data_IF_025720957917
#
_entry.id   IF_025720957917
#
_cell.length_a   1.000
_cell.length_b   1.000
_cell.length_c   1.000
_cell.angle_alpha   90.00
_cell.angle_beta   90.00
_cell.angle_gamma   90.00
#
_symmetry.space_group_name_H-M   'P 1'
#
loop_
_entity.id
_entity.type
_entity.pdbx_description
1 polymer ?
#
# COMPACT_ATOMS: atom_id res chain seq x y z
N UNK A 1 25.53 3.24 -20.12
CA UNK A 1 25.05 1.86 -19.45
C UNK A 1 25.31 2.41 -18.01
N UNK A 2 24.21 2.28 -17.31
CA UNK A 2 24.21 1.93 -15.83
C UNK A 2 24.54 1.02 -14.93
N UNK A 3 24.83 -0.10 -15.62
CA UNK A 3 25.77 -1.53 -15.19
C UNK A 3 26.33 -1.90 -15.47
N UNK A 4 27.69 -1.14 -15.99
CA UNK A 4 28.87 -1.86 -17.01
C UNK A 4 29.06 -3.25 -16.60
N UNK A 5 28.94 -4.53 -18.18
CA UNK A 5 29.03 -5.59 -17.95
C UNK A 5 27.81 -6.41 -17.51
N UNK A 6 26.54 -5.83 -17.36
CA UNK A 6 25.47 -6.42 -17.39
C UNK A 6 24.83 -6.94 -18.52
N UNK A 7 25.46 -6.52 -19.53
CA UNK A 7 25.10 -7.56 -21.18
C UNK A 7 25.53 -8.52 -21.06
N UNK A 8 24.36 -9.66 -21.41
CA UNK A 8 24.70 -11.04 -21.33
C UNK A 8 24.25 -11.42 -19.97
N UNK A 9 24.32 -11.05 -19.13
CA UNK A 9 23.38 -11.98 -17.83
C UNK A 9 22.66 -12.64 -17.89
N UNK A 10 22.14 -13.77 -17.16
CA UNK A 10 21.51 -14.67 -17.24
C UNK A 10 19.92 -14.10 -16.56
N UNK A 11 18.76 -14.00 -17.59
CA UNK A 11 17.69 -13.13 -16.51
C UNK A 11 16.93 -14.56 -15.60
N UNK A 12 17.32 -14.39 -14.69
CA UNK A 12 16.86 -15.72 -13.23
C UNK A 12 14.98 -15.45 -13.16
N UNK A 13 14.62 -14.92 -12.95
CA UNK A 13 13.40 -14.20 -12.55
C UNK A 13 12.47 -13.09 -13.62
N UNK A 14 10.81 -12.94 -13.94
CA UNK A 14 10.29 -12.10 -14.08
C UNK A 14 9.18 -11.73 -12.99
N UNK A 15 9.15 -10.90 -12.70
CA UNK A 15 8.05 -10.53 -11.24
C UNK A 15 7.22 -9.35 -12.10
N UNK A 16 5.65 -9.62 -11.96
CA UNK A 16 4.98 -8.66 -12.24
C UNK A 16 4.01 -8.77 -10.92
N UNK A 17 3.58 -7.41 -10.38
CA UNK A 17 2.87 -6.89 -9.02
C UNK A 17 1.82 -5.45 -9.41
N UNK A 18 0.11 -5.76 -9.02
CA UNK A 18 -0.33 -4.76 -9.65
C UNK A 18 0.17 -3.42 -8.18
N UNK A 19 -0.17 -2.23 -8.62
CA UNK A 19 -0.16 -1.19 -7.64
C UNK A 19 -1.08 -0.32 -7.75
N UNK A 20 -2.64 -0.46 -7.19
CA UNK A 20 -3.62 0.21 -7.11
C UNK A 20 -3.05 1.36 -6.24
N UNK A 21 -3.60 2.44 -6.51
CA UNK A 21 -3.49 3.56 -6.60
C UNK A 21 -4.82 4.43 -6.65
N UNK A 22 -4.95 5.71 -5.92
CA UNK A 22 -6.59 5.80 -5.30
C UNK A 22 -6.18 7.54 -6.99
N UNK A 23 -6.88 7.93 -7.10
CA UNK A 23 -7.25 8.56 -7.85
C UNK A 23 -6.81 10.00 -7.62
N UNK A 24 -6.32 10.64 -5.84
CA UNK A 24 -5.95 11.53 -5.48
C UNK A 24 -4.12 11.07 -4.88
N UNK A 25 -3.47 9.67 -5.34
CA UNK A 25 -2.47 9.60 -4.97
C UNK A 25 -2.23 9.03 -3.67
N UNK A 26 -2.98 9.71 -2.63
CA UNK A 26 -2.97 9.52 -1.08
C UNK A 26 -3.63 8.01 -0.62
N UNK A 27 -3.43 7.04 0.07
CA UNK A 27 -3.79 5.62 0.00
C UNK A 27 -4.92 6.29 1.11
N UNK A 28 -6.21 5.10 1.01
CA UNK A 28 -7.37 5.40 1.70
C UNK A 28 -7.29 4.38 3.44
N UNK A 29 -7.21 5.48 4.19
CA UNK A 29 -6.50 4.71 5.28
C UNK A 29 -7.86 5.09 6.94
N UNK A 30 -8.97 4.57 6.89
CA UNK A 30 -9.90 5.20 7.42
C UNK A 30 -11.06 4.14 7.50
N UNK A 31 -12.91 4.68 7.91
CA UNK A 31 -14.12 3.81 7.97
C UNK A 31 -14.69 3.80 6.70
N UNK A 32 -15.07 2.49 6.05
CA UNK A 32 -15.58 2.35 5.42
C UNK A 32 -17.34 3.29 5.17
N UNK A 33 -17.58 3.92 3.98
CA UNK A 33 -18.69 5.00 4.92
C UNK A 33 -19.75 4.41 4.77
N UNK A 34 -20.31 3.30 4.17
CA UNK A 34 -21.51 2.68 4.69
C UNK A 34 -21.56 1.31 4.92
N UNK A 35 -20.09 0.91 5.25
CA UNK A 35 -20.17 -0.60 6.18
C UNK A 35 -19.76 -0.95 7.72
N UNK A 36 -20.39 -0.47 8.46
CA UNK A 36 -20.39 -0.11 9.94
C UNK A 36 -19.01 -1.67 10.26
N UNK A 37 -18.31 -1.10 11.14
CA UNK A 37 -17.31 -1.58 11.36
C UNK A 37 -16.09 -2.14 10.81
N UNK A 38 -15.95 -1.69 9.16
CA UNK A 38 -14.93 -1.89 8.34
C UNK A 38 -14.46 -0.95 8.30
N UNK A 39 -12.76 -1.17 8.05
CA UNK A 39 -11.94 0.20 7.84
C UNK A 39 -10.79 -0.61 6.38
N UNK A 40 -10.81 0.39 5.24
CA UNK A 40 -9.74 0.29 4.43
C UNK A 40 -8.46 1.07 4.90
N UNK A 41 -7.73 0.16 4.53
CA UNK A 41 -6.26 0.41 4.16
C UNK A 41 -5.56 0.30 2.77
N UNK A 42 -5.87 1.03 2.13
CA UNK A 42 -5.61 0.42 0.09
C UNK A 42 -5.76 1.86 -0.29
N UNK A 43 -4.69 1.42 -1.65
CA UNK A 43 -4.14 2.83 -2.41
C UNK A 43 -3.00 3.31 -2.31
N UNK A 44 -2.19 2.45 -1.62
CA UNK A 44 -0.40 2.97 -1.49
C UNK A 44 0.02 3.16 -2.72
N UNK A 45 -0.22 2.79 -4.09
CA UNK A 45 0.30 2.43 -5.50
C UNK A 45 1.90 1.82 -4.68
N UNK A 46 3.12 2.69 -5.24
CA UNK A 46 4.39 2.60 -5.22
C UNK A 46 4.97 2.41 -3.83
N UNK A 47 4.21 3.10 -3.03
CA UNK A 47 4.71 3.42 -1.95
C UNK A 47 4.35 2.77 -0.84
N UNK A 48 3.44 1.69 -1.03
CA UNK A 48 3.14 0.45 -0.38
C UNK A 48 3.80 0.25 0.82
N UNK A 49 5.07 -0.27 0.75
CA UNK A 49 6.38 -0.67 1.91
C UNK A 49 6.56 0.64 2.57
N UNK A 50 7.03 1.65 1.99
CA UNK A 50 7.40 3.00 2.90
C UNK A 50 6.31 3.28 3.55
N UNK A 51 5.35 2.88 3.57
CA UNK A 51 3.76 3.75 4.23
C UNK A 51 3.45 2.56 4.87
N UNK A 52 3.97 1.21 5.08
CA UNK A 52 3.48 0.28 5.79
C UNK A 52 3.48 0.64 7.38
N UNK A 53 4.19 1.07 8.31
CA UNK A 53 4.81 1.36 9.08
C UNK A 53 3.05 2.72 9.88
N UNK A 54 3.31 3.56 8.65
CA UNK A 54 2.09 4.85 9.34
C UNK A 54 0.57 4.29 8.87
N UNK A 55 0.55 3.28 8.28
CA UNK A 55 -0.58 2.89 7.75
C UNK A 55 -1.03 2.05 9.33
N UNK A 56 -0.02 1.12 9.62
CA UNK A 56 -0.72 0.06 10.42
C UNK A 56 -1.02 1.06 11.80
N UNK A 57 -0.33 1.99 12.06
CA UNK A 57 -0.51 2.92 13.25
C UNK A 57 -1.93 3.56 13.43
N UNK A 58 -2.29 4.21 12.37
CA UNK A 58 -3.52 4.60 12.06
C UNK A 58 -4.60 3.26 12.05
N UNK A 59 -4.23 2.51 11.49
CA UNK A 59 -5.50 1.41 11.84
C UNK A 59 -5.95 1.15 13.38
N UNK A 60 -3.88 0.51 13.84
CA UNK A 60 -4.38 0.20 15.12
C UNK A 60 -5.10 1.46 16.13
N UNK A 61 -4.82 2.63 15.98
CA UNK A 61 -5.80 3.81 16.47
C UNK A 61 -7.26 3.64 16.59
N UNK A 62 -7.35 3.82 15.16
CA UNK A 62 -8.93 3.42 14.51
C UNK A 62 -9.63 2.41 15.57
N UNK A 63 -9.08 0.88 15.53
CA UNK A 63 -9.28 0.06 16.05
C UNK A 63 -9.58 -0.21 17.26
N UNK A 64 -8.60 0.82 18.03
CA UNK A 64 -8.45 1.20 19.63
C UNK A 64 -9.67 2.13 20.32
N UNK A 65 -10.21 2.99 19.10
CA UNK A 65 -11.19 4.12 19.09
C UNK A 65 -13.02 3.18 19.23
N UNK A 66 -12.75 2.02 18.49
CA UNK A 66 -13.74 1.67 18.23
C UNK A 66 -14.89 1.77 16.50
N UNK A 67 -14.75 0.58 15.79
CA UNK A 67 -14.96 1.39 14.38
C UNK A 67 -17.04 1.58 14.54
N UNK A 68 -16.97 2.68 15.71
CA UNK A 68 -18.44 3.31 15.27
C UNK A 68 -18.17 4.46 15.03
N UNK A 69 -18.10 5.20 13.61
CA UNK A 69 -18.23 6.63 13.26
C UNK A 69 -19.84 6.39 12.53
#
# INVERSE_FOLDING_TARGET
TLVPGADGAEVTAHLVGLRPVTPGGLPLVGPHPTLPGVLVAAGHGRHGSLLAPVTAARVLALVGQGVNA
#
